data_IF_305214586801
#
_entry.id   IF_305214586801
#
_cell.length_a   1.000
_cell.length_b   1.000
_cell.length_c   1.000
_cell.angle_alpha   90.00
_cell.angle_beta   90.00
_cell.angle_gamma   90.00
#
_symmetry.space_group_name_H-M   'P 1'
#
loop_
_entity.id
_entity.type
_entity.pdbx_description
1 polymer ?
#
# COMPACT_ATOMS: atom_id res chain seq x y z
N UNK A 1 2.99 -10.17 9.84
CA UNK A 1 1.91 -9.54 9.98
C UNK A 1 1.15 -10.26 9.00
N UNK A 2 -0.20 -10.86 9.74
CA UNK A 2 -1.64 -11.33 8.87
C UNK A 2 -2.66 -10.96 9.14
N UNK A 3 -3.49 -10.51 8.19
CA UNK A 3 -5.03 -10.40 8.18
C UNK A 3 -5.70 -10.89 7.19
N UNK A 4 -6.57 -11.83 7.72
CA UNK A 4 -7.57 -12.85 6.95
C UNK A 4 -6.76 -13.74 6.54
N UNK A 5 -6.81 -13.70 5.11
CA UNK A 5 -5.31 -14.23 4.29
C UNK A 5 -4.47 -13.97 3.68
N UNK A 6 -4.15 -12.73 3.53
CA UNK A 6 -2.97 -11.89 3.34
C UNK A 6 -2.17 -11.77 4.44
N UNK A 7 -0.66 -12.25 3.96
CA UNK A 7 0.41 -13.08 4.90
C UNK A 7 1.28 -12.40 4.51
N UNK A 8 1.83 -10.88 4.87
CA UNK A 8 3.58 -10.59 5.03
C UNK A 8 4.54 -10.97 5.88
N UNK A 9 5.40 -11.39 5.26
CA UNK A 9 6.80 -11.37 5.97
C UNK A 9 7.62 -10.58 5.73
N UNK A 10 8.86 -10.43 7.05
CA UNK A 10 9.71 -9.74 7.33
C UNK A 10 11.44 -10.29 7.79
N UNK A 11 11.84 -10.31 7.30
CA UNK A 11 13.28 -10.97 7.74
C UNK A 11 14.62 -9.97 7.72
N UNK A 12 15.66 -10.07 8.55
CA UNK A 12 16.37 -9.23 8.70
C UNK A 12 17.57 -9.27 7.78
N UNK A 13 17.43 -10.53 6.66
CA UNK A 13 18.03 -10.90 6.03
C UNK A 13 17.47 -11.91 4.89
N UNK A 14 18.10 -11.61 3.64
CA UNK A 14 17.42 -13.02 2.75
C UNK A 14 17.56 -14.25 2.95
N UNK A 15 18.40 -14.88 3.68
CA UNK A 15 18.42 -16.14 4.22
C UNK A 15 17.57 -16.68 5.32
N UNK A 16 17.16 -15.55 6.36
CA UNK A 16 16.40 -15.67 6.95
C UNK A 16 14.89 -15.61 6.49
N UNK A 17 14.58 -15.23 5.85
CA UNK A 17 13.48 -14.83 4.96
C UNK A 17 13.36 -16.58 3.99
N UNK A 18 14.41 -16.57 3.48
CA UNK A 18 13.94 -18.06 2.77
C UNK A 18 14.23 -19.48 3.78
N UNK A 19 14.53 -19.61 5.20
CA UNK A 19 13.88 -20.23 6.15
C UNK A 19 12.45 -19.90 6.83
N UNK A 20 12.10 -18.95 6.72
CA UNK A 20 10.77 -18.82 7.09
C UNK A 20 9.77 -19.19 6.01
N UNK A 21 9.89 -18.89 4.82
CA UNK A 21 9.30 -19.33 3.50
C UNK A 21 8.94 -21.09 3.64
N UNK A 22 10.45 -21.20 3.77
CA UNK A 22 10.66 -23.03 3.84
C UNK A 22 9.79 -23.79 4.55
N UNK A 23 9.36 -22.96 5.79
CA UNK A 23 9.11 -23.92 7.27
C UNK A 23 7.21 -23.76 6.31
N UNK A 24 7.00 -22.26 6.20
CA UNK A 24 5.72 -21.89 5.84
C UNK A 24 5.33 -22.76 4.92
N UNK A 25 5.83 -23.00 3.61
CA UNK A 25 5.63 -23.94 2.39
C UNK A 25 5.30 -25.20 3.05
N UNK A 26 6.21 -26.38 3.93
CA UNK A 26 5.68 -27.50 4.57
C UNK A 26 4.62 -27.35 5.32
N UNK A 27 4.30 -26.11 6.49
CA UNK A 27 2.82 -25.90 6.83
C UNK A 27 1.95 -26.31 5.94
N UNK A 28 1.67 -25.78 4.94
CA UNK A 28 0.42 -24.96 3.65
C UNK A 28 0.60 -26.70 3.51
N UNK A 29 1.48 -27.46 2.91
CA UNK A 29 1.67 -28.32 2.06
C UNK A 29 1.02 -29.72 3.17
N UNK A 30 1.39 -29.60 4.29
CA UNK A 30 0.60 -30.70 5.59
C UNK A 30 -0.56 -30.56 5.65
N UNK A 31 -0.99 -29.11 5.68
CA UNK A 31 -2.51 -28.87 5.96
C UNK A 31 -3.28 -29.06 4.65
N UNK A 32 -2.73 -29.66 3.47
CA UNK A 32 -3.68 -29.41 1.94
C UNK A 32 -4.20 -27.92 1.85
N UNK A 33 -3.42 -26.79 2.12
CA UNK A 33 -4.00 -25.38 2.16
C UNK A 33 -3.15 -24.79 0.44
N UNK A 34 -4.16 -24.87 -0.23
CA UNK A 34 -3.73 -24.15 -1.66
C UNK A 34 -3.47 -22.76 -0.96
N UNK A 35 -2.04 -22.12 -1.66
CA UNK A 35 -1.61 -21.01 -1.58
C UNK A 35 -2.14 -20.23 -3.41
N UNK A 36 -2.01 -19.00 -3.00
CA UNK A 36 -1.93 -17.93 -4.07
C UNK A 36 -0.87 -17.68 -4.58
N UNK A 37 0.10 -18.60 -5.33
CA UNK A 37 1.66 -18.20 -5.44
C UNK A 37 1.77 -17.04 -6.34
N UNK A 38 0.56 -16.16 -7.42
CA UNK A 38 0.85 -15.39 -8.22
C UNK A 38 1.37 -14.16 -7.93
N UNK A 39 1.16 -13.74 -6.66
CA UNK A 39 2.06 -12.35 -5.76
C UNK A 39 3.17 -11.93 -5.18
N UNK A 40 3.84 -13.69 -5.23
CA UNK A 40 4.82 -13.75 -4.20
C UNK A 40 5.84 -13.66 -5.09
N UNK A 41 6.99 -12.74 -4.79
CA UNK A 41 8.09 -12.17 -5.22
C UNK A 41 9.24 -12.79 -4.62
N UNK A 42 8.97 -14.02 -4.10
CA UNK A 42 10.38 -14.95 -3.32
C UNK A 42 9.94 -16.58 -3.38
N UNK A 43 10.79 -17.31 -3.31
CA UNK A 43 10.96 -18.60 -2.98
C UNK A 43 10.18 -19.57 -2.27
N UNK A 44 8.73 -20.13 -2.81
CA UNK A 44 7.83 -20.62 -2.04
C UNK A 44 8.73 -22.80 -2.23
N UNK A 45 9.64 -22.88 -1.48
CA UNK A 45 9.82 -24.40 -1.97
C UNK A 45 10.76 -24.65 -3.13
N UNK A 46 10.55 -25.41 -4.27
CA UNK A 46 11.86 -25.93 -4.85
C UNK A 46 11.19 -24.34 -6.13
N UNK A 47 11.12 -23.27 -6.21
CA UNK A 47 10.56 -22.68 -7.31
C UNK A 47 11.31 -21.15 -7.12
N UNK A 48 12.32 -21.07 -8.26
CA UNK A 48 13.40 -20.18 -8.44
C UNK A 48 12.46 -18.72 -8.48
N UNK A 49 12.36 -17.78 -7.79
CA UNK A 49 11.49 -16.47 -7.57
C UNK A 49 12.86 -15.27 -7.82
N UNK A 50 12.56 -14.01 -8.21
CA UNK A 50 13.38 -13.18 -8.57
C UNK A 50 13.27 -11.96 -7.27
N UNK A 51 14.08 -11.47 -6.59
CA UNK A 51 13.76 -10.57 -5.22
C UNK A 51 13.76 -9.50 -6.27
N UNK A 52 12.52 -8.36 -6.12
CA UNK A 52 12.87 -7.34 -6.05
C UNK A 52 12.70 -6.49 -4.80
N UNK A 53 14.46 -5.76 -4.55
CA UNK A 53 14.19 -4.90 -3.58
C UNK A 53 13.49 -3.45 -4.26
N UNK A 54 12.07 -3.11 -3.28
CA UNK A 54 11.74 -2.04 -3.50
C UNK A 54 13.28 -1.32 -2.83
N UNK A 55 12.97 0.22 -4.05
CA UNK A 55 13.85 1.12 -4.43
C UNK A 55 13.48 2.24 -3.04
N UNK A 56 14.13 3.34 -2.99
CA UNK A 56 14.40 4.62 -1.84
C UNK A 56 13.12 5.43 -1.73
N UNK A 57 12.63 5.55 -3.35
CA UNK A 57 11.56 6.51 -3.70
C UNK A 57 10.46 5.11 -4.10
N UNK A 58 10.34 3.93 -3.26
CA UNK A 58 9.42 3.33 -3.59
C UNK A 58 8.56 2.77 -2.22
N UNK A 59 7.04 3.26 -2.70
CA UNK A 59 6.23 2.64 -1.26
C UNK A 59 5.59 1.10 -1.15
N UNK A 60 5.72 0.43 -0.42
CA UNK A 60 4.83 -0.88 0.12
C UNK A 60 3.43 -0.39 0.45
N UNK A 61 2.42 -1.37 -0.41
CA UNK A 61 0.85 -1.06 0.41
C UNK A 61 0.67 -2.34 0.70
N UNK A 62 0.28 -2.41 2.46
CA UNK A 62 0.29 -3.44 3.33
C UNK A 62 -1.37 -2.96 3.46
N UNK A 63 -2.45 -4.09 2.96
CA UNK A 63 -4.07 -3.52 3.14
C UNK A 63 -4.43 -1.94 2.90
N UNK A 64 -3.57 -1.87 1.69
CA UNK A 64 -4.31 -0.10 0.84
C UNK A 64 -3.59 0.67 1.70
N UNK A 65 -2.96 0.53 3.06
CA UNK A 65 -2.14 1.57 3.74
C UNK A 65 -0.26 1.55 3.39
N UNK A 66 0.26 2.81 3.12
CA UNK A 66 1.13 3.00 2.69
C UNK A 66 2.78 3.33 3.28
N UNK A 67 3.66 2.28 3.12
CA UNK A 67 4.37 2.32 4.11
C UNK A 67 5.83 2.76 3.33
N UNK A 68 6.51 3.81 3.15
CA UNK A 68 7.97 3.68 3.10
C UNK A 68 8.95 3.17 3.76
N UNK A 69 9.86 2.22 3.82
CA UNK A 69 10.67 1.13 3.80
C UNK A 69 12.06 2.10 4.37
N UNK A 70 12.33 3.67 4.16
CA UNK A 70 13.30 4.53 3.86
C UNK A 70 13.14 5.65 4.88
N UNK A 71 11.82 5.74 5.76
CA UNK A 71 11.00 6.58 5.93
C UNK A 71 11.11 7.80 5.51
N UNK A 72 10.86 7.96 4.17
CA UNK A 72 11.26 9.21 3.16
C UNK A 72 9.21 9.08 2.68
N UNK A 73 9.11 10.08 3.87
CA UNK A 73 7.97 10.88 3.71
C UNK A 73 6.78 11.41 2.63
N UNK A 74 7.73 12.11 2.45
CA UNK A 74 7.85 12.83 0.96
C UNK A 74 7.39 12.23 0.16
N UNK A 75 7.74 11.04 -0.52
CA UNK A 75 7.04 10.26 -1.76
C UNK A 75 5.45 10.02 -1.45
N UNK A 76 4.93 9.07 0.23
CA UNK A 76 3.80 9.30 0.53
C UNK A 76 3.20 10.19 0.27
N UNK A 77 3.81 11.61 0.90
CA UNK A 77 2.84 13.46 0.84
C UNK A 77 2.49 13.06 -0.65
N UNK A 78 3.44 12.98 -1.55
CA UNK A 78 2.94 13.60 -3.07
C UNK A 78 2.05 12.16 -3.68
N UNK A 79 2.56 11.10 -3.04
CA UNK A 79 1.27 10.10 -3.68
C UNK A 79 -0.11 10.32 -3.00
N UNK A 80 -0.12 10.96 -1.72
CA UNK A 80 -1.23 11.29 -1.37
C UNK A 80 -2.20 12.44 -2.65
N UNK A 81 -0.72 13.82 -2.74
CA UNK A 81 -1.49 14.51 -3.58
C UNK A 81 -1.73 14.21 -4.79
N UNK A 82 -0.97 13.72 -5.56
CA UNK A 82 -1.12 13.05 -7.22
C UNK A 82 -3.35 11.95 -6.84
N UNK A 83 -3.15 11.10 -5.79
CA UNK A 83 -4.07 10.57 -5.71
C UNK A 83 -5.33 11.44 -5.42
N UNK A 84 -5.28 12.64 -4.65
CA UNK A 84 -6.56 13.95 -4.64
C UNK A 84 -6.18 14.41 -5.80
N UNK A 85 -5.48 15.08 -6.31
CA UNK A 85 -5.63 15.56 -7.21
C UNK A 85 -6.06 14.86 -8.34
N UNK A 86 -5.78 13.61 -8.73
CA UNK A 86 -6.31 12.52 -10.15
C UNK A 86 -8.05 12.64 -9.66
N UNK A 87 -8.67 12.34 -8.72
CA UNK A 87 -9.85 11.97 -7.91
C UNK A 87 -10.44 13.63 -8.63
N UNK A 88 -9.88 14.55 -7.92
CA UNK A 88 -10.55 16.17 -8.50
C UNK A 88 -10.72 16.42 -9.58
N UNK A 89 -9.58 15.94 -10.60
CA UNK A 89 -9.69 16.25 -12.05
C UNK A 89 -11.00 14.96 -13.04
N UNK A 90 -10.66 13.53 -12.12
CA UNK A 90 -11.56 12.71 -12.91
C UNK A 90 -13.20 13.25 -12.53
N UNK A 91 -13.23 13.49 -11.61
CA UNK A 91 -14.53 14.54 -11.36
C UNK A 91 -15.00 15.59 -11.51
N UNK A 92 -14.20 16.74 -11.67
CA UNK A 92 -14.82 17.84 -12.59
C UNK A 92 -14.30 17.90 -14.09
N UNK A 93 -13.84 17.04 -14.47
CA UNK A 93 -13.69 16.22 -16.60
C UNK A 93 -14.91 15.67 -16.64
N UNK A 94 -15.07 14.79 -15.95
CA UNK A 94 -16.28 13.74 -16.52
C UNK A 94 -17.28 13.65 -16.02
N UNK A 95 -17.46 14.53 -15.22
CA UNK A 95 -19.16 14.77 -14.59
C UNK A 95 -19.60 16.24 -14.55
N UNK A 96 -20.90 16.61 -14.20
CA UNK A 96 -21.26 17.97 -14.42
C UNK A 96 -21.97 17.72 -13.19
N UNK A 97 -20.92 18.14 -11.86
CA UNK A 97 -21.05 18.16 -10.05
C UNK A 97 -21.56 19.07 -9.93
N UNK A 98 -22.35 19.65 -9.07
CA UNK A 98 -22.93 20.87 -8.46
C UNK A 98 -21.97 20.83 -6.76
N UNK A 99 -21.58 22.13 -6.61
CA UNK A 99 -20.56 22.33 -5.52
C UNK A 99 -20.95 21.56 -4.47
N UNK A 100 -22.16 21.66 -3.92
CA UNK A 100 -22.42 20.64 -2.90
C UNK A 100 -22.36 19.02 -2.50
N UNK A 101 -22.45 18.17 -3.77
CA UNK A 101 -21.95 16.79 -4.37
C UNK A 101 -20.38 16.78 -4.28
N UNK A 102 -20.47 17.85 -4.43
CA UNK A 102 -18.44 18.09 -4.63
C UNK A 102 -18.03 18.05 -3.54
N UNK A 103 -18.20 18.61 -2.12
CA UNK A 103 -17.92 18.73 -0.96
C UNK A 103 -18.27 17.71 -0.27
N UNK A 104 -19.48 16.77 -0.64
CA UNK A 104 -20.04 15.92 0.10
C UNK A 104 -18.68 14.53 -0.28
N UNK A 105 -18.98 14.30 -1.49
CA UNK A 105 -17.50 13.47 -1.82
C UNK A 105 -15.86 13.76 -1.38
N UNK A 106 -15.83 14.77 -1.35
CA UNK A 106 -14.52 14.68 -0.56
C UNK A 106 -14.21 14.63 0.75
N UNK A 107 -15.66 15.31 1.24
CA UNK A 107 -15.40 15.12 3.17
C UNK A 107 -16.16 13.71 3.57
N UNK A 108 -16.92 12.74 2.50
CA UNK A 108 -17.34 11.42 2.98
C UNK A 108 -16.45 10.24 2.25
N UNK A 109 -15.67 10.71 1.35
CA UNK A 109 -14.87 9.03 0.55
C UNK A 109 -13.48 9.70 0.23
N UNK A 110 -12.94 11.22 -0.03
CA UNK A 110 -12.22 11.35 -0.27
C UNK A 110 -10.77 11.32 0.68
N UNK A 111 -11.26 12.38 1.76
CA UNK A 111 -10.61 12.73 2.96
C UNK A 111 -10.52 11.27 4.08
N UNK A 112 -11.62 10.44 4.18
CA UNK A 112 -11.61 9.37 5.04
C UNK A 112 -10.41 8.18 4.29
N UNK A 113 -10.48 8.39 2.80
CA UNK A 113 -9.67 7.58 2.17
C UNK A 113 -7.94 8.05 1.69
N UNK A 114 -7.52 9.08 2.27
CA UNK A 114 -6.38 9.82 1.86
C UNK A 114 -5.64 9.54 3.77
N UNK A 115 -6.85 10.06 4.66
CA UNK A 115 -6.68 9.43 6.16
C UNK A 115 -5.86 8.29 6.23
N UNK A 116 -6.65 7.09 6.00
CA UNK A 116 -6.26 5.73 5.95
C UNK A 116 -5.04 5.35 5.26
N UNK A 117 -4.83 5.76 4.22
CA UNK A 117 -3.74 5.75 2.75
C UNK A 117 -2.41 6.15 3.44
N UNK A 118 -2.80 7.16 4.55
CA UNK A 118 -1.34 8.03 5.13
C UNK A 118 -1.29 7.61 6.72
N UNK A 119 -2.18 6.55 7.27
CA UNK A 119 -1.92 6.97 8.50
C UNK A 119 -0.43 6.02 9.52
N UNK A 120 0.37 5.48 8.33
CA UNK A 120 1.85 5.45 8.71
C UNK A 120 2.75 6.99 9.15
N UNK A 121 2.22 7.92 8.68
CA UNK A 121 3.13 8.98 8.55
C UNK A 121 2.12 10.44 9.56
N UNK A 122 3.37 11.06 9.76
CA UNK A 122 2.87 12.51 10.62
C UNK A 122 2.47 13.59 9.12
N UNK A 123 1.26 14.10 8.60
CA UNK A 123 1.13 15.17 7.94
C UNK A 123 0.94 16.48 8.34
N UNK A 124 2.07 17.07 8.63
CA UNK A 124 2.10 18.84 8.93
C UNK A 124 0.35 19.33 8.61
N UNK A 125 0.30 20.70 8.70
CA UNK A 125 -0.71 21.33 8.72
C UNK A 125 -0.13 22.02 7.39
N UNK A 126 0.90 22.19 7.19
CA UNK A 126 1.32 22.58 5.58
C UNK A 126 0.91 21.49 4.25
N UNK A 127 1.52 20.13 5.14
CA UNK A 127 0.91 19.35 3.97
C UNK A 127 -0.61 18.86 3.73
N UNK A 128 -1.36 19.10 5.16
CA UNK A 128 -2.64 18.79 4.79
C UNK A 128 -3.35 20.11 3.77
N UNK A 129 -2.90 21.09 3.82
CA UNK A 129 -3.26 22.55 2.66
C UNK A 129 -2.75 21.84 1.41
N UNK A 130 -1.59 21.73 1.27
CA UNK A 130 -1.43 20.93 0.32
C UNK A 130 -2.24 20.27 -0.40
N UNK A 131 -2.27 18.79 0.20
CA UNK A 131 -3.11 17.61 -0.47
C UNK A 131 -4.64 18.28 -0.79
N UNK A 132 -5.19 19.31 0.37
CA UNK A 132 -6.70 19.69 0.24
C UNK A 132 -6.66 20.97 -0.84
N UNK A 133 -6.02 21.56 -1.43
CA UNK A 133 -6.02 22.20 -2.50
C UNK A 133 -6.38 21.66 -3.68
N UNK A 134 -7.76 21.74 -4.16
CA UNK A 134 -8.37 21.23 -5.67
C UNK A 134 -7.37 21.74 -6.69
#
# INVERSE_FOLDING_TARGET
MAYMDDTNMLAGNKEELEKILKTADDFYTLNDIQINKENLNNYFGNQKIKIKSKGKTESLRILGVWFNIYNDNNFIKQQAFDEVKNLSNNLLKNKCITDKISSYIFNAVILPRIKYRTQTIILSEKDCEKIMVP
#
